data_IF_971141395761
#
_entry.id   IF_971141395761
#
_cell.length_a   1.000
_cell.length_b   1.000
_cell.length_c   1.000
_cell.angle_alpha   90.00
_cell.angle_beta   90.00
_cell.angle_gamma   90.00
#
_symmetry.space_group_name_H-M   'P 1'
#
loop_
_entity.id
_entity.type
_entity.pdbx_description
1 polymer ?
#
# COMPACT_ATOMS: atom_id res chain seq x y z
N UNK A 1 -34.23 35.31 -38.02
CA UNK A 1 -34.21 36.93 -38.71
C UNK A 1 -34.29 36.57 -40.20
N UNK A 2 -35.53 36.23 -40.94
CA UNK A 2 -35.55 36.04 -42.69
C UNK A 2 -35.16 37.36 -43.29
N UNK A 3 -33.80 37.42 -44.16
CA UNK A 3 -34.01 37.61 -45.43
C UNK A 3 -34.36 36.69 -46.20
N UNK A 4 -34.53 37.61 -47.10
CA UNK A 4 -35.24 36.77 -49.05
C UNK A 4 -35.33 37.93 -49.56
N UNK A 5 -33.76 38.26 -50.75
CA UNK A 5 -33.64 39.37 -51.34
C UNK A 5 -33.59 38.47 -52.89
N UNK A 6 -34.31 37.87 -53.82
CA UNK A 6 -34.11 37.51 -55.14
C UNK A 6 -33.20 39.37 -55.79
N UNK A 7 -32.13 38.05 -56.27
CA UNK A 7 -30.92 38.85 -57.39
C UNK A 7 -31.74 37.77 -58.56
N UNK A 8 -32.25 38.73 -59.56
CA UNK A 8 -32.39 38.31 -61.20
C UNK A 8 -31.49 38.28 -61.63
N UNK A 9 -30.46 37.73 -62.00
CA UNK A 9 -29.34 37.36 -62.83
C UNK A 9 -29.86 36.84 -64.28
N UNK A 10 -29.81 38.66 -64.89
CA UNK A 10 -29.60 38.47 -66.41
C UNK A 10 -28.46 37.56 -67.31
N UNK A 11 -28.73 37.04 -67.97
CA UNK A 11 -28.41 36.01 -68.69
C UNK A 11 -27.29 36.55 -69.65
N UNK A 12 -26.24 36.36 -69.32
CA UNK A 12 -24.96 37.25 -70.77
C UNK A 12 -24.96 36.00 -71.60
N UNK A 13 -25.39 36.23 -73.02
CA UNK A 13 -25.33 35.55 -74.10
C UNK A 13 -23.90 34.72 -74.70
N UNK A 14 -22.88 35.19 -74.14
CA UNK A 14 -21.44 34.79 -74.32
C UNK A 14 -20.52 34.29 -73.49
N UNK A 15 -20.87 34.01 -72.25
CA UNK A 15 -20.41 33.10 -71.37
C UNK A 15 -21.04 31.94 -71.16
N UNK A 16 -21.06 30.43 -71.63
CA UNK A 16 -21.83 29.13 -71.24
C UNK A 16 -21.29 28.45 -69.95
N UNK A 17 -20.32 29.22 -69.84
CA UNK A 17 -19.36 28.82 -68.03
C UNK A 17 -19.40 29.64 -66.68
N UNK A 18 -19.57 31.04 -67.30
CA UNK A 18 -19.69 31.99 -66.19
C UNK A 18 -20.99 31.97 -64.94
N UNK A 19 -22.39 30.60 -65.26
CA UNK A 19 -22.74 30.02 -64.15
C UNK A 19 -22.94 28.75 -64.04
N UNK A 20 -22.01 28.00 -63.88
CA UNK A 20 -21.48 26.98 -63.30
C UNK A 20 -20.75 27.18 -62.09
N UNK A 21 -21.36 27.29 -60.86
CA UNK A 21 -20.19 26.97 -59.45
C UNK A 21 -19.43 25.80 -59.75
N UNK A 22 -18.71 25.49 -60.39
CA UNK A 22 -17.69 24.43 -60.41
C UNK A 22 -17.43 23.81 -58.39
N UNK A 23 -17.45 24.66 -57.49
CA UNK A 23 -17.45 24.47 -56.25
C UNK A 23 -18.53 23.98 -55.66
N UNK A 24 -19.26 24.49 -55.95
CA UNK A 24 -20.86 23.69 -55.93
C UNK A 24 -21.12 22.44 -56.57
N UNK A 25 -20.81 22.11 -57.78
CA UNK A 25 -20.72 20.71 -58.67
C UNK A 25 -19.68 19.81 -58.23
N UNK A 26 -18.64 20.57 -57.69
CA UNK A 26 -17.94 19.30 -57.10
C UNK A 26 -18.16 19.24 -55.61
N UNK A 27 -18.30 19.43 -54.58
CA UNK A 27 -18.96 20.01 -53.35
C UNK A 27 -20.46 18.21 -53.16
N UNK A 28 -20.90 18.37 -54.21
CA UNK A 28 -22.24 17.77 -54.53
C UNK A 28 -21.86 16.36 -54.72
N UNK A 29 -21.08 16.00 -55.67
CA UNK A 29 -20.77 15.11 -56.23
C UNK A 29 -19.83 14.16 -55.30
N UNK A 30 -18.73 14.72 -54.75
CA UNK A 30 -18.05 14.41 -53.43
C UNK A 30 -18.91 13.86 -52.00
N UNK A 31 -19.45 14.80 -51.84
CA UNK A 31 -20.24 14.70 -50.88
C UNK A 31 -22.18 13.60 -50.55
N UNK A 32 -22.87 13.99 -51.86
CA UNK A 32 -24.05 13.67 -52.27
C UNK A 32 -24.62 14.42 -52.07
N UNK A 33 -24.67 15.83 -52.01
CA UNK A 33 -25.22 17.25 -51.44
C UNK A 33 -24.69 17.90 -50.64
N UNK A 34 -24.73 18.96 -50.32
CA UNK A 34 -24.41 20.24 -49.86
C UNK A 34 -25.01 20.21 -48.92
N UNK A 35 -26.09 19.82 -48.23
CA UNK A 35 -26.76 20.17 -46.78
C UNK A 35 -25.69 20.13 -45.67
N UNK A 36 -25.57 20.45 -44.76
CA UNK A 36 -24.49 20.58 -43.62
C UNK A 36 -25.46 20.80 -42.05
N UNK A 37 -26.13 19.52 -41.77
CA UNK A 37 -26.40 19.38 -40.39
C UNK A 37 -25.89 19.13 -39.08
N UNK A 38 -25.24 19.97 -38.14
CA UNK A 38 -24.75 19.87 -37.09
C UNK A 38 -25.46 19.88 -36.11
N UNK A 39 -25.36 19.39 -35.04
CA UNK A 39 -25.82 19.12 -34.33
C UNK A 39 -25.48 19.10 -32.71
N UNK A 40 -24.90 20.04 -32.00
CA UNK A 40 -23.85 19.79 -30.83
C UNK A 40 -25.04 19.54 -29.56
N UNK A 41 -25.21 18.53 -28.87
CA UNK A 41 -26.06 18.59 -27.43
C UNK A 41 -24.56 18.35 -26.39
N UNK A 42 -25.10 19.34 -25.45
CA UNK A 42 -24.42 19.25 -23.95
C UNK A 42 -24.54 20.42 -22.92
N UNK A 43 -23.41 20.50 -22.11
CA UNK A 43 -23.38 21.56 -21.19
C UNK A 43 -22.16 22.35 -20.97
N UNK A 44 -21.75 23.45 -20.97
CA UNK A 44 -20.19 23.86 -20.87
C UNK A 44 -20.83 24.77 -19.68
N UNK A 45 -19.79 24.64 -19.01
CA UNK A 45 -19.85 25.19 -17.52
C UNK A 45 -18.14 26.04 -17.29
N UNK A 46 -17.79 27.56 -17.64
CA UNK A 46 -17.03 27.81 -17.39
C UNK A 46 -16.43 28.73 -16.05
N UNK A 47 -16.04 28.71 -14.95
CA UNK A 47 -15.73 29.19 -13.49
C UNK A 47 -14.53 29.66 -13.50
N UNK A 48 -14.37 31.31 -13.27
CA UNK A 48 -13.61 31.98 -13.52
C UNK A 48 -13.53 32.43 -11.70
N UNK A 49 -12.23 32.61 -10.89
CA UNK A 49 -12.17 32.35 -9.54
C UNK A 49 -10.51 33.59 -9.58
N UNK A 50 -10.68 34.07 -8.81
CA UNK A 50 -9.54 34.37 -7.78
C UNK A 50 -9.47 33.91 -6.66
N UNK A 51 -8.27 33.27 -6.19
CA UNK A 51 -8.06 32.58 -4.99
C UNK A 51 -6.72 33.85 -3.85
N UNK A 52 -6.88 33.56 -3.28
CA UNK A 52 -6.17 34.68 -2.28
C UNK A 52 -6.03 33.97 -1.06
N UNK A 53 -5.00 33.90 -0.70
CA UNK A 53 -4.87 33.32 0.80
C UNK A 53 -3.16 33.93 1.24
N UNK A 54 -3.67 34.15 3.14
CA UNK A 54 -2.80 34.94 3.55
C UNK A 54 -2.13 33.78 5.13
N UNK A 55 -0.82 33.56 5.10
CA UNK A 55 -0.66 32.65 6.01
C UNK A 55 -0.26 33.27 7.17
N UNK A 56 0.06 33.53 8.35
CA UNK A 56 0.78 33.64 9.20
C UNK A 56 1.31 32.92 10.16
N UNK A 57 2.20 32.23 9.01
CA UNK A 57 3.31 31.87 9.35
C UNK A 57 4.71 32.56 9.71
N UNK A 58 4.74 32.69 11.07
CA UNK A 58 5.97 33.54 11.05
C UNK A 58 7.52 33.22 10.27
N UNK A 59 7.88 32.07 10.22
CA UNK A 59 8.78 30.65 9.72
C UNK A 59 8.72 30.99 8.06
N UNK A 60 7.68 31.71 7.64
CA UNK A 60 8.16 31.77 5.93
C UNK A 60 8.06 33.24 5.90
N UNK A 61 9.07 33.49 4.62
CA UNK A 61 9.19 34.82 4.42
C UNK A 61 7.80 35.65 3.80
N UNK A 62 7.82 36.86 4.17
CA UNK A 62 6.58 38.01 4.27
C UNK A 62 6.00 38.04 2.43
N UNK A 63 7.01 37.59 1.74
CA UNK A 63 6.64 37.03 0.60
C UNK A 63 5.87 36.14 0.11
N UNK A 64 6.59 34.86 0.72
CA UNK A 64 5.34 33.34 0.79
C UNK A 64 4.56 33.35 1.75
N UNK A 65 3.75 34.71 2.66
CA UNK A 65 2.94 34.64 3.27
C UNK A 65 1.83 34.68 2.17
N UNK A 66 2.05 36.06 1.41
CA UNK A 66 1.22 36.06 0.67
C UNK A 66 0.69 34.79 -0.86
N UNK A 67 -0.08 34.43 -1.26
CA UNK A 67 0.01 33.44 -2.49
C UNK A 67 -1.70 33.41 -3.30
N UNK A 68 -1.82 33.94 -4.18
CA UNK A 68 -3.03 34.23 -5.14
C UNK A 68 -2.63 33.90 -6.23
N UNK A 69 -3.86 33.75 -7.00
CA UNK A 69 -4.02 33.17 -8.41
C UNK A 69 -5.09 33.87 -9.07
N UNK A 70 -5.59 33.41 -10.49
CA UNK A 70 -6.42 33.32 -11.71
C UNK A 70 -6.53 32.06 -11.30
N UNK A 71 -8.13 31.45 -10.75
CA UNK A 71 -8.53 30.07 -10.99
C UNK A 71 -9.59 29.99 -12.07
N UNK A 72 -9.33 29.34 -13.13
CA UNK A 72 -9.94 29.18 -13.87
C UNK A 72 -10.33 27.46 -14.55
N UNK A 73 -11.24 27.20 -14.03
CA UNK A 73 -11.87 26.13 -14.58
C UNK A 73 -12.77 25.43 -15.38
N UNK A 74 -12.72 24.85 -16.54
CA UNK A 74 -13.76 24.92 -17.71
C UNK A 74 -14.37 23.00 -17.50
N UNK A 75 -15.89 22.88 -17.52
CA UNK A 75 -16.46 21.90 -17.33
C UNK A 75 -17.47 21.78 -18.68
N UNK A 76 -16.66 21.41 -19.74
CA UNK A 76 -17.28 20.90 -21.22
C UNK A 76 -17.67 19.44 -21.05
N UNK A 77 -19.10 19.42 -21.61
CA UNK A 77 -19.51 17.83 -21.76
C UNK A 77 -20.25 18.12 -23.18
N UNK A 78 -19.56 18.00 -24.47
CA UNK A 78 -20.59 18.15 -25.07
C UNK A 78 -20.32 16.76 -26.07
N UNK A 79 -21.42 16.15 -26.66
CA UNK A 79 -21.74 15.68 -27.83
C UNK A 79 -21.80 16.43 -29.27
N UNK A 80 -21.56 16.28 -30.40
CA UNK A 80 -21.14 16.19 -31.26
C UNK A 80 -21.45 15.73 -32.83
N UNK A 81 -22.92 15.40 -33.42
CA UNK A 81 -23.39 14.20 -34.33
C UNK A 81 -23.72 15.59 -35.39
N UNK A 82 -22.55 15.30 -36.28
CA UNK A 82 -22.83 16.22 -38.17
C UNK A 82 -23.05 15.48 -39.18
N UNK A 83 -23.75 15.94 -40.30
CA UNK A 83 -23.66 15.18 -41.43
C UNK A 83 -23.48 16.20 -42.86
N UNK A 84 -22.39 15.80 -43.68
CA UNK A 84 -22.47 16.92 -44.85
C UNK A 84 -22.84 15.75 -45.70
N UNK A 85 -23.22 16.73 -46.73
CA UNK A 85 -24.29 15.67 -47.58
C UNK A 85 -24.71 14.46 -46.86
N UNK A 86 -24.97 13.14 -48.21
CA UNK A 86 -25.21 11.97 -47.43
C UNK A 86 -24.00 11.13 -47.11
N UNK A 87 -22.91 11.59 -47.59
CA UNK A 87 -22.27 10.94 -47.41
C UNK A 87 -20.55 11.15 -46.25
N UNK A 88 -20.65 12.45 -45.48
CA UNK A 88 -19.72 12.44 -44.59
C UNK A 88 -20.21 12.67 -43.32
N UNK A 89 -20.02 11.35 -41.71
CA UNK A 89 -20.52 11.97 -40.88
C UNK A 89 -19.45 12.45 -40.12
N UNK A 90 -19.55 12.80 -39.20
CA UNK A 90 -18.77 13.51 -37.77
C UNK A 90 -19.62 13.14 -36.36
N UNK A 91 -18.82 12.57 -35.53
CA UNK A 91 -19.59 12.33 -34.20
C UNK A 91 -18.44 12.59 -33.48
N UNK A 92 -18.44 13.70 -32.51
CA UNK A 92 -17.45 13.96 -31.38
C UNK A 92 -17.77 13.84 -29.77
N UNK A 93 -17.10 13.35 -28.95
CA UNK A 93 -17.67 13.45 -27.77
C UNK A 93 -16.37 13.91 -27.10
N UNK A 94 -16.76 15.02 -26.13
CA UNK A 94 -15.76 15.53 -25.53
C UNK A 94 -16.25 15.95 -24.17
N UNK A 95 -15.19 15.51 -23.15
CA UNK A 95 -15.43 15.91 -21.76
C UNK A 95 -14.55 16.16 -21.04
N UNK A 96 -13.91 17.19 -20.56
CA UNK A 96 -13.20 17.89 -20.28
C UNK A 96 -12.31 17.08 -18.47
N UNK A 97 -13.54 16.82 -17.54
CA UNK A 97 -13.86 15.52 -16.56
C UNK A 97 -13.80 14.34 -16.83
N UNK A 98 -13.64 13.78 -17.85
CA UNK A 98 -13.18 12.50 -18.44
C UNK A 98 -12.46 11.91 -17.06
N UNK A 99 -12.39 10.38 -16.79
CA UNK A 99 -11.64 9.75 -16.22
C UNK A 99 -10.63 9.50 -16.88
N UNK A 100 -11.39 8.73 -18.02
CA UNK A 100 -10.70 7.78 -18.87
C UNK A 100 -10.26 8.72 -20.67
N UNK A 101 -9.27 8.32 -21.42
CA UNK A 101 -9.27 9.18 -22.45
C UNK A 101 -10.64 8.50 -23.57
N UNK A 102 -10.56 7.21 -23.64
CA UNK A 102 -11.64 6.42 -24.33
C UNK A 102 -13.18 7.51 -24.37
N UNK A 103 -13.14 8.30 -23.38
CA UNK A 103 -14.60 9.33 -23.34
C UNK A 103 -14.04 10.27 -24.37
N UNK A 104 -13.20 10.11 -24.45
CA UNK A 104 -13.17 11.53 -25.57
C UNK A 104 -13.04 10.74 -26.93
N UNK A 105 -14.00 10.97 -27.59
CA UNK A 105 -13.99 10.38 -28.98
C UNK A 105 -14.15 11.48 -30.14
N UNK A 106 -12.97 10.95 -31.31
CA UNK A 106 -13.55 11.89 -32.64
C UNK A 106 -13.42 11.05 -33.71
N UNK A 107 -15.32 10.67 -34.37
CA UNK A 107 -14.76 9.66 -35.56
C UNK A 107 -15.38 10.71 -36.64
N UNK A 108 -14.56 10.87 -37.70
CA UNK A 108 -15.02 11.21 -39.24
C UNK A 108 -14.85 10.35 -40.12
N UNK A 109 -16.38 9.71 -40.75
CA UNK A 109 -16.77 8.69 -41.50
C UNK A 109 -16.81 9.55 -43.23
N UNK A 110 -16.54 8.81 -44.10
CA UNK A 110 -16.81 8.88 -45.36
C UNK A 110 -17.15 7.41 -45.48
N UNK A 111 -18.61 7.55 -45.75
CA UNK A 111 -19.05 6.14 -46.76
C UNK A 111 -19.73 6.44 -47.82
N UNK A 112 -18.95 6.18 -49.21
CA UNK A 112 -19.35 5.79 -50.50
C UNK A 112 -20.62 4.93 -50.96
N UNK A 113 -20.48 3.88 -50.17
CA UNK A 113 -21.18 2.33 -50.09
C UNK A 113 -22.76 2.45 -50.13
N UNK A 114 -23.26 3.25 -48.95
CA UNK A 114 -24.41 3.33 -49.09
C UNK A 114 -24.91 3.98 -50.31
N UNK A 115 -24.70 4.66 -51.42
CA UNK A 115 -25.08 5.58 -52.88
C UNK A 115 -24.60 4.70 -54.01
N UNK A 116 -23.36 4.14 -53.65
CA UNK A 116 -23.19 3.97 -55.48
C UNK A 116 -22.32 2.20 -54.80
N UNK A 117 -22.99 1.13 -55.30
CA UNK A 117 -22.69 -0.37 -55.09
C UNK A 117 -21.07 -0.60 -55.71
N UNK A 118 -20.69 0.17 -56.83
CA UNK A 118 -19.68 0.38 -57.88
C UNK A 118 -18.79 1.23 -57.75
N UNK A 119 -18.19 1.80 -56.22
CA UNK A 119 -17.58 2.53 -55.74
C UNK A 119 -16.32 1.38 -55.41
N UNK A 120 -15.21 1.46 -55.30
CA UNK A 120 -13.97 1.13 -55.12
C UNK A 120 -13.84 1.52 -53.62
N UNK A 121 -13.72 2.96 -53.14
CA UNK A 121 -13.80 2.90 -52.17
C UNK A 121 -15.09 2.89 -51.19
N UNK A 122 -15.00 2.15 -50.34
CA UNK A 122 -15.94 1.88 -49.65
C UNK A 122 -16.15 2.63 -47.83
N UNK A 123 -15.13 3.01 -47.25
CA UNK A 123 -14.84 3.84 -45.95
C UNK A 123 -14.09 4.13 -46.47
N UNK A 124 -13.94 5.43 -45.41
CA UNK A 124 -12.75 6.45 -45.10
C UNK A 124 -13.35 6.82 -43.47
N UNK A 125 -12.19 6.13 -42.54
CA UNK A 125 -12.23 6.68 -40.89
C UNK A 125 -11.33 7.68 -40.74
N UNK A 126 -11.13 8.63 -39.87
CA UNK A 126 -10.60 9.37 -38.97
C UNK A 126 -11.21 9.43 -37.71
N UNK A 127 -9.73 9.78 -36.58
CA UNK A 127 -10.13 9.52 -35.55
C UNK A 127 -10.26 7.85 -34.71
N UNK A 128 -11.26 7.89 -33.84
CA UNK A 128 -11.40 6.55 -32.86
C UNK A 128 -12.04 5.52 -34.14
N UNK A 129 -10.87 4.36 -34.29
CA UNK A 129 -11.36 3.43 -34.86
C UNK A 129 -10.91 1.98 -34.44
N UNK A 130 -11.49 1.49 -35.27
CA UNK A 130 -11.40 -0.14 -34.53
C UNK A 130 -11.34 -1.39 -36.24
N UNK A 131 -10.38 -2.12 -35.73
CA UNK A 131 -10.23 -3.00 -36.79
C UNK A 131 -10.62 -4.66 -36.17
N UNK A 132 -11.80 -5.07 -35.95
CA UNK A 132 -12.40 -5.77 -35.31
C UNK A 132 -11.73 -7.28 -36.84
N UNK A 133 -11.25 -7.83 -36.25
CA UNK A 133 -10.93 -10.00 -36.99
C UNK A 133 -11.53 -10.66 -36.81
N UNK A 134 -11.75 -11.52 -37.63
CA UNK A 134 -12.50 -13.21 -37.05
C UNK A 134 -11.41 -13.90 -36.39
N UNK A 135 -10.56 -14.07 -36.49
CA UNK A 135 -10.15 -14.80 -36.37
C UNK A 135 -9.59 -15.35 -34.88
N UNK A 136 -8.80 -16.47 -33.98
CA UNK A 136 -8.33 -16.49 -32.97
C UNK A 136 -7.21 -16.30 -32.65
N UNK A 137 -6.25 -16.37 -34.01
CA UNK A 137 -5.43 -16.37 -33.44
C UNK A 137 -4.56 -14.79 -33.68
N UNK A 138 -5.19 -14.16 -34.84
CA UNK A 138 -4.16 -12.47 -34.69
C UNK A 138 -5.92 -11.68 -34.08
N UNK A 139 -5.85 -10.91 -32.90
CA UNK A 139 -7.24 -9.98 -32.57
C UNK A 139 -6.90 -8.72 -32.98
N UNK A 140 -7.92 -8.64 -33.16
CA UNK A 140 -7.71 -7.18 -34.22
C UNK A 140 -8.08 -6.09 -32.94
N UNK A 141 -7.24 -4.82 -33.14
CA UNK A 141 -6.84 -3.67 -32.08
C UNK A 141 -8.36 -3.46 -31.93
N UNK A 142 -8.81 -3.03 -30.67
CA UNK A 142 -9.81 -2.06 -30.60
C UNK A 142 -9.43 -0.58 -29.63
N UNK A 143 -10.20 0.39 -29.73
CA UNK A 143 -9.67 1.87 -29.74
C UNK A 143 -8.47 2.23 -29.86
N UNK A 144 -8.13 2.27 -31.76
CA UNK A 144 -7.18 2.85 -32.06
C UNK A 144 -7.51 4.67 -32.47
N UNK A 145 -6.74 5.10 -32.52
CA UNK A 145 -6.77 6.85 -32.84
C UNK A 145 -5.78 6.70 -33.94
N UNK A 146 -6.28 7.27 -35.50
CA UNK A 146 -5.82 6.91 -36.68
C UNK A 146 -6.92 6.83 -37.86
N UNK A 147 -6.09 6.79 -39.00
CA UNK A 147 -6.83 6.68 -40.19
C UNK A 147 -7.16 5.07 -40.64
N UNK A 148 -8.24 4.96 -41.10
CA UNK A 148 -8.83 3.73 -41.46
C UNK A 148 -9.51 3.99 -42.89
N UNK A 149 -9.19 2.58 -44.18
CA UNK A 149 -9.72 2.90 -45.59
C UNK A 149 -10.20 1.43 -45.68
N UNK A 150 -11.30 1.44 -46.37
CA UNK A 150 -11.67 -0.10 -47.20
C UNK A 150 -12.18 -0.03 -47.75
N UNK A 151 -11.57 -0.43 -48.98
CA UNK A 151 -11.44 -0.73 -50.78
C UNK A 151 -11.84 -2.27 -50.90
N UNK A 152 -12.83 -1.88 -51.65
CA UNK A 152 -13.70 -2.94 -52.38
C UNK A 152 -13.18 -3.57 -53.96
N UNK A 153 -12.49 -4.73 -54.14
CA UNK A 153 -12.10 -4.95 -56.06
C UNK A 153 -12.51 -5.72 -56.30
N UNK A 154 -13.96 -5.96 -56.68
CA UNK A 154 -15.02 -7.14 -56.81
C UNK A 154 -14.98 -7.99 -55.30
N UNK A 155 -14.48 -8.87 -55.93
CA UNK A 155 -14.50 -10.19 -54.11
C UNK A 155 -13.53 -10.00 -53.49
N UNK A 156 -12.51 -9.27 -53.48
CA UNK A 156 -11.51 -8.34 -52.85
C UNK A 156 -11.79 -7.44 -52.28
N UNK A 157 -11.71 -7.76 -50.13
CA UNK A 157 -11.82 -6.88 -49.57
C UNK A 157 -10.58 -6.32 -48.91
N UNK A 158 -10.29 -4.90 -48.85
CA UNK A 158 -8.76 -4.82 -48.65
C UNK A 158 -9.78 -3.99 -47.25
N UNK A 159 -8.88 -4.01 -46.30
CA UNK A 159 -8.85 -2.89 -45.09
C UNK A 159 -7.67 -2.15 -44.51
N UNK A 160 -7.25 -1.64 -44.89
CA UNK A 160 -5.65 -0.33 -44.08
C UNK A 160 -6.19 0.59 -43.00
N UNK A 161 -5.43 0.34 -41.96
CA UNK A 161 -5.71 0.93 -40.82
C UNK A 161 -4.37 1.64 -40.51
N UNK A 162 -4.01 2.57 -39.99
CA UNK A 162 -2.27 3.47 -39.40
C UNK A 162 -3.13 4.39 -38.35
N UNK A 163 -2.66 3.81 -37.16
CA UNK A 163 -3.23 4.28 -36.27
C UNK A 163 -2.08 4.09 -34.76
N UNK A 164 -2.63 5.20 -34.30
CA UNK A 164 -1.86 4.86 -32.63
C UNK A 164 -2.50 3.84 -31.21
N UNK A 165 -2.56 3.55 -30.92
CA UNK A 165 -2.99 2.15 -29.75
C UNK A 165 -3.33 3.22 -28.69
N UNK A 166 -4.50 3.21 -28.47
CA UNK A 166 -4.98 4.19 -27.12
C UNK A 166 -4.87 3.27 -25.88
N UNK A 167 -5.08 1.77 -26.03
CA UNK A 167 -5.30 0.44 -25.22
C UNK A 167 -4.28 -0.18 -24.83
N UNK A 168 -4.10 -1.06 -23.46
CA UNK A 168 -3.28 -2.04 -22.95
C UNK A 168 -4.40 -3.12 -22.72
N UNK A 169 -3.76 -4.19 -23.11
CA UNK A 169 -4.42 -5.39 -22.85
C UNK A 169 -3.86 -6.37 -21.62
N UNK A 170 -4.95 -6.42 -20.80
CA UNK A 170 -4.68 -7.22 -19.69
C UNK A 170 -5.83 -8.49 -20.01
N UNK A 171 -5.07 -9.79 -19.51
CA UNK A 171 -5.17 -10.70 -19.47
C UNK A 171 -5.31 -11.57 -18.09
N UNK A 172 -6.78 -11.59 -17.77
CA UNK A 172 -7.35 -11.72 -15.93
C UNK A 172 -7.74 -13.39 -16.57
N UNK A 173 -6.92 -14.75 -15.90
CA UNK A 173 -7.21 -16.17 -15.89
C UNK A 173 -8.15 -16.21 -14.75
N UNK A 174 -9.56 -16.34 -14.61
CA UNK A 174 -10.18 -16.69 -13.39
C UNK A 174 -10.51 -18.01 -13.54
N UNK A 175 -10.54 -18.73 -12.84
CA UNK A 175 -10.71 -20.37 -13.06
C UNK A 175 -11.63 -20.57 -11.49
N UNK A 176 -12.85 -20.98 -12.00
CA UNK A 176 -13.95 -21.38 -10.80
C UNK A 176 -13.79 -20.56 -9.83
N UNK A 177 -14.49 -19.04 -10.71
CA UNK A 177 -15.06 -17.84 -9.60
C UNK A 177 -14.01 -17.09 -8.59
N UNK A 178 -12.38 -17.62 -8.97
CA UNK A 178 -11.60 -16.67 -8.55
C UNK A 178 -10.45 -15.96 -9.32
N UNK A 179 -9.87 -15.02 -9.12
CA UNK A 179 -8.66 -14.63 -9.90
C UNK A 179 -7.05 -15.67 -9.39
N UNK A 180 -7.02 -16.07 -10.28
CA UNK A 180 -5.40 -16.86 -9.72
C UNK A 180 -4.58 -15.89 -10.40
N UNK A 181 -3.84 -15.59 -9.20
CA UNK A 181 -2.46 -14.24 -9.44
C UNK A 181 -1.30 -15.24 -9.25
N UNK A 182 -0.61 -15.43 -9.90
CA UNK A 182 1.14 -16.19 -9.43
C UNK A 182 2.04 -15.05 -8.63
N UNK A 183 2.53 -15.22 -8.26
CA UNK A 183 3.61 -14.33 -6.77
C UNK A 183 4.81 -15.15 -7.45
N UNK A 184 5.80 -14.42 -6.88
CA UNK A 184 7.48 -15.01 -6.84
C UNK A 184 8.05 -14.16 -6.11
N UNK A 185 8.67 -14.67 -4.80
CA UNK A 185 9.09 -13.90 -3.56
C UNK A 185 10.65 -14.79 -3.24
N UNK A 186 11.09 -13.93 -3.16
CA UNK A 186 13.20 -14.29 -3.67
C UNK A 186 13.34 -14.81 -1.34
N UNK A 187 14.62 -15.62 -1.70
CA UNK A 187 14.81 -16.12 -0.39
C UNK A 187 14.96 -14.62 0.97
N UNK A 188 15.61 -14.21 0.60
CA UNK A 188 15.79 -12.57 1.15
C UNK A 188 14.94 -11.66 1.15
N UNK A 189 13.66 -11.56 0.81
CA UNK A 189 12.16 -10.91 1.02
C UNK A 189 11.42 -11.54 1.80
N UNK A 190 12.39 -12.07 2.95
CA UNK A 190 11.39 -12.23 4.28
C UNK A 190 10.86 -10.89 4.64
N UNK A 191 9.35 -10.92 5.33
CA UNK A 191 8.82 -9.85 5.71
C UNK A 191 9.53 -9.15 7.13
N UNK A 192 10.65 -8.23 7.08
CA UNK A 192 11.03 -7.39 8.25
C UNK A 192 10.70 -6.75 8.96
N UNK A 193 11.38 -6.65 10.69
CA UNK A 193 10.81 -5.56 11.40
C UNK A 193 9.31 -6.08 11.92
N UNK A 194 8.63 -7.41 11.18
CA UNK A 194 7.13 -7.30 11.59
C UNK A 194 6.81 -8.49 12.85
N UNK A 195 7.45 -9.82 12.61
CA UNK A 195 7.77 -10.73 13.11
C UNK A 195 8.65 -11.39 14.20
N UNK A 196 8.35 -11.34 15.59
CA UNK A 196 9.05 -11.62 16.66
C UNK A 196 8.64 -12.47 17.62
N UNK A 197 9.93 -13.29 18.12
CA UNK A 197 9.83 -14.38 18.85
C UNK A 197 10.13 -13.31 20.11
N UNK A 198 9.15 -14.00 21.52
CA UNK A 198 9.30 -13.44 22.69
C UNK A 198 10.41 -13.38 23.59
N UNK A 199 11.32 -14.28 23.28
CA UNK A 199 12.46 -14.73 23.83
C UNK A 199 13.06 -15.65 23.18
N UNK A 200 14.81 -15.93 23.67
CA UNK A 200 15.71 -16.94 23.01
C UNK A 200 15.30 -18.65 23.31
N UNK A 201 14.74 -18.59 24.39
CA UNK A 201 13.90 -19.93 24.64
C UNK A 201 12.55 -20.38 23.43
N UNK A 202 11.80 -19.51 23.40
CA UNK A 202 11.19 -19.26 22.11
C UNK A 202 11.45 -19.98 20.85
N UNK A 203 12.78 -19.08 20.45
CA UNK A 203 13.03 -19.37 19.30
C UNK A 203 14.33 -20.29 19.30
N UNK A 204 15.04 -20.89 20.71
CA UNK A 204 15.40 -22.56 20.38
C UNK A 204 14.24 -23.82 20.48
N UNK A 205 13.44 -23.27 20.59
CA UNK A 205 12.20 -24.66 20.66
C UNK A 205 11.36 -24.37 19.63
N UNK A 206 11.60 -23.40 18.67
CA UNK A 206 10.44 -23.31 17.52
C UNK A 206 10.37 -24.18 16.90
N UNK A 207 11.55 -24.75 15.91
CA UNK A 207 11.43 -25.77 14.94
C UNK A 207 10.69 -26.93 15.78
N UNK A 208 11.68 -27.42 16.65
CA UNK A 208 11.22 -28.35 17.45
C UNK A 208 9.64 -28.65 17.93
N UNK A 209 9.41 -27.79 18.44
CA UNK A 209 7.63 -27.50 18.17
C UNK A 209 6.78 -28.01 16.85
N UNK A 210 7.22 -27.57 16.16
CA UNK A 210 6.80 -27.77 14.60
C UNK A 210 7.15 -29.00 13.93
N UNK A 211 7.77 -30.02 14.36
CA UNK A 211 8.16 -31.21 14.05
C UNK A 211 7.20 -32.10 13.46
N UNK A 212 5.69 -32.44 14.40
CA UNK A 212 4.89 -33.00 14.20
C UNK A 212 3.78 -32.08 13.58
N UNK A 213 3.30 -31.14 12.43
CA UNK A 213 2.36 -30.89 12.07
C UNK A 213 1.72 -31.67 11.52
N UNK A 214 0.16 -31.58 11.83
CA UNK A 214 -0.46 -30.20 12.12
C UNK A 214 -0.43 -29.52 13.71
N UNK A 215 -0.03 -30.80 15.28
CA UNK A 215 0.19 -30.16 16.05
C UNK A 215 1.50 -29.59 16.88
N UNK A 216 1.30 -28.84 17.14
CA UNK A 216 2.39 -27.76 17.97
C UNK A 216 2.45 -28.75 19.43
N UNK A 217 3.45 -29.20 19.32
CA UNK A 217 4.66 -30.07 20.68
C UNK A 217 4.73 -29.44 22.19
N UNK A 218 4.80 -27.87 22.01
CA UNK A 218 5.41 -27.46 23.13
C UNK A 218 4.52 -27.13 24.60
N UNK A 219 4.87 -26.68 25.50
CA UNK A 219 3.81 -26.73 26.65
C UNK A 219 4.47 -24.78 27.51
N UNK A 220 4.97 -24.19 26.20
CA UNK A 220 4.75 -22.78 26.38
C UNK A 220 3.30 -22.20 26.51
N UNK A 221 2.79 -21.73 27.05
CA UNK A 221 1.10 -20.83 26.55
C UNK A 221 1.19 -19.76 27.14
N UNK A 222 0.99 -18.51 26.52
CA UNK A 222 1.02 -17.26 26.91
C UNK A 222 -0.29 -16.93 27.63
N UNK A 223 -0.93 -16.58 28.25
CA UNK A 223 -2.06 -16.65 28.97
C UNK A 223 -1.91 -14.74 28.87
N UNK A 224 -1.27 -13.97 28.96
CA UNK A 224 -1.54 -12.51 29.03
C UNK A 224 -0.39 -11.82 28.34
N UNK A 225 -0.26 -10.83 27.68
CA UNK A 225 0.70 -10.02 26.83
C UNK A 225 0.17 -8.43 26.81
N UNK A 226 1.49 -7.82 27.52
CA UNK A 226 1.49 -6.17 26.86
C UNK A 226 2.04 -5.89 25.85
N UNK A 227 2.32 -5.69 24.51
CA UNK A 227 2.78 -4.64 23.61
C UNK A 227 3.09 -3.32 23.46
N UNK A 228 4.64 -2.87 23.56
CA UNK A 228 4.84 -1.74 23.90
C UNK A 228 5.68 -1.03 22.43
N UNK A 229 5.26 0.55 21.82
CA UNK A 229 5.87 0.88 21.17
C UNK A 229 6.32 1.94 21.15
N UNK A 230 7.34 2.75 21.04
CA UNK A 230 7.43 3.93 20.99
C UNK A 230 6.24 5.24 20.32
N UNK A 231 5.90 6.10 21.22
CA UNK A 231 5.01 7.06 20.98
C UNK A 231 5.40 8.27 19.95
N UNK A 232 6.22 7.92 18.78
CA UNK A 232 5.85 8.92 17.95
C UNK A 232 4.90 10.20 17.40
N UNK A 233 3.93 9.90 17.63
CA UNK A 233 2.81 10.71 17.56
C UNK A 233 2.05 11.11 18.30
N UNK A 234 2.74 11.43 19.88
CA UNK A 234 2.47 12.07 20.57
C UNK A 234 0.89 11.48 21.03
N UNK A 235 0.53 10.46 20.79
CA UNK A 235 -0.74 10.07 21.26
C UNK A 235 -1.08 10.07 22.45
N UNK A 236 -1.99 10.91 22.96
CA UNK A 236 -2.32 11.24 24.20
C UNK A 236 -3.98 10.18 24.73
N UNK A 237 -4.12 10.29 25.98
CA UNK A 237 -4.91 8.99 26.41
C UNK A 237 -6.25 9.36 25.60
N UNK A 238 -6.82 8.19 25.25
CA UNK A 238 -8.64 8.09 25.13
C UNK A 238 -9.61 7.43 26.38
N UNK A 239 -10.50 7.93 25.83
CA UNK A 239 -11.43 7.51 27.07
C UNK A 239 -11.54 5.77 26.79
N UNK A 240 -11.46 4.99 28.05
CA UNK A 240 -11.12 3.63 28.01
C UNK A 240 -9.97 2.66 27.50
N UNK A 241 -9.26 3.86 26.82
CA UNK A 241 -7.41 3.50 26.95
C UNK A 241 -6.77 4.11 27.37
N UNK A 242 -5.60 3.59 28.23
CA UNK A 242 -4.44 4.06 29.34
C UNK A 242 -3.68 4.41 28.08
N UNK A 243 -3.04 5.80 28.40
CA UNK A 243 -1.99 6.84 27.71
C UNK A 243 -0.92 5.83 27.79
N UNK A 244 0.18 7.02 27.10
CA UNK A 244 1.35 6.19 27.11
C UNK A 244 2.04 6.46 28.37
N UNK A 245 2.82 5.53 28.07
CA UNK A 245 3.73 5.50 29.89
C UNK A 245 5.44 5.25 29.25
N UNK A 246 6.24 5.99 30.35
CA UNK A 246 8.28 5.31 30.00
C UNK A 246 8.07 4.14 30.55
N UNK A 247 8.75 3.78 29.73
CA UNK A 247 8.83 2.03 30.10
C UNK A 247 10.56 2.14 29.50
N UNK A 248 11.26 1.24 29.81
CA UNK A 248 12.50 0.74 29.73
C UNK A 248 12.42 -0.65 29.41
N UNK A 249 12.71 -0.54 28.10
CA UNK A 249 12.72 -1.94 27.56
C UNK A 249 14.42 -2.76 27.51
N UNK A 250 14.71 -3.55 27.89
CA UNK A 250 15.76 -4.40 28.48
C UNK A 250 15.86 -5.73 27.17
N UNK A 251 17.31 -5.46 27.07
CA UNK A 251 17.46 -6.89 26.15
C UNK A 251 17.65 -8.40 27.01
N UNK A 252 18.20 -8.12 28.24
CA UNK A 252 18.63 -9.53 29.18
C UNK A 252 17.57 -9.95 29.90
N UNK A 253 16.16 -9.34 30.13
CA UNK A 253 15.09 -8.89 30.95
C UNK A 253 14.27 -10.39 30.02
N UNK A 254 14.83 -11.77 31.53
CA UNK A 254 13.49 -12.87 31.55
C UNK A 254 15.02 -13.69 30.75
N UNK A 255 16.24 -13.31 30.10
CA UNK A 255 17.08 -14.28 29.84
C UNK A 255 17.92 -14.56 30.65
N UNK A 256 17.36 -16.50 31.00
CA UNK A 256 18.69 -16.90 31.84
C UNK A 256 19.91 -17.63 30.98
N UNK A 257 19.61 -17.70 30.18
CA UNK A 257 20.48 -19.19 29.44
C UNK A 257 21.75 -18.39 28.71
N UNK A 258 22.83 -18.31 28.56
CA UNK A 258 23.81 -17.53 27.91
C UNK A 258 24.30 -18.43 26.68
N UNK A 259 23.97 -19.95 26.45
CA UNK A 259 24.18 -20.60 25.54
C UNK A 259 22.82 -20.34 24.22
N UNK A 260 21.87 -19.89 24.74
CA UNK A 260 20.84 -19.39 23.53
C UNK A 260 21.14 -18.21 23.40
N UNK A 261 21.12 -17.17 24.02
CA UNK A 261 21.45 -15.75 24.33
C UNK A 261 22.74 -15.31 24.04
N UNK A 262 23.04 -15.89 22.78
CA UNK A 262 24.65 -15.31 22.24
C UNK A 262 25.24 -14.28 22.66
N UNK A 263 25.08 -13.26 23.80
CA UNK A 263 25.41 -12.31 24.18
C UNK A 263 26.78 -12.04 24.65
N UNK A 264 27.67 -11.37 24.02
CA UNK A 264 29.50 -10.99 25.14
C UNK A 264 28.99 -10.37 26.15
N UNK A 265 27.87 -9.59 26.42
CA UNK A 265 27.13 -8.79 27.74
C UNK A 265 26.92 -10.18 28.91
N UNK A 266 26.46 -11.16 28.69
CA UNK A 266 26.27 -12.57 29.07
C UNK A 266 27.64 -12.91 29.80
N UNK A 267 28.52 -13.15 28.89
CA UNK A 267 30.04 -13.43 29.06
C UNK A 267 30.79 -12.65 30.05
N UNK A 268 30.00 -11.21 30.25
CA UNK A 268 31.10 -10.83 31.40
C UNK A 268 29.95 -10.60 32.65
N UNK A 269 30.53 -11.78 33.94
CA UNK A 269 29.67 -11.80 34.72
C UNK A 269 29.59 -10.58 36.14
N UNK A 270 30.12 -9.29 35.69
CA UNK A 270 30.25 -8.04 36.63
C UNK A 270 29.09 -7.65 36.05
N UNK A 271 28.19 -7.64 34.92
CA UNK A 271 26.92 -7.25 34.09
C UNK A 271 25.32 -8.05 35.12
N UNK A 272 25.33 -8.68 34.39
CA UNK A 272 23.87 -9.15 34.61
C UNK A 272 24.24 -11.22 34.57
N UNK A 273 24.24 -11.67 35.76
CA UNK A 273 24.51 -13.09 36.42
C UNK A 273 22.92 -13.94 36.37
N UNK A 274 23.25 -15.12 35.41
CA UNK A 274 21.92 -16.48 35.46
C UNK A 274 21.42 -16.79 36.88
N UNK A 275 20.27 -17.06 37.37
CA UNK A 275 19.83 -17.35 38.08
C UNK A 275 20.26 -18.71 38.61
N UNK A 276 21.19 -19.65 39.59
CA UNK A 276 20.89 -21.08 39.36
C UNK A 276 19.94 -21.53 40.01
N UNK A 277 18.75 -21.25 40.43
CA UNK A 277 17.68 -21.54 40.98
C UNK A 277 16.94 -21.64 39.66
N UNK A 278 17.23 -20.56 38.63
CA UNK A 278 16.05 -20.24 38.23
C UNK A 278 15.09 -21.68 37.17
N UNK A 279 14.07 -21.47 37.37
CA UNK A 279 12.92 -22.97 36.60
C UNK A 279 13.65 -22.93 35.36
N UNK A 280 13.48 -24.61 34.73
CA UNK A 280 13.79 -25.09 33.39
C UNK A 280 12.71 -25.83 32.84
N UNK A 281 13.14 -25.84 31.44
CA UNK A 281 12.65 -26.38 30.92
C UNK A 281 12.21 -28.34 31.25
N UNK A 282 11.24 -28.90 30.73
CA UNK A 282 10.74 -30.24 31.20
C UNK A 282 12.22 -31.31 31.23
N UNK A 283 13.38 -31.14 30.28
CA UNK A 283 14.69 -31.83 30.18
C UNK A 283 15.56 -31.27 30.95
N UNK A 284 15.35 -30.14 31.54
CA UNK A 284 16.42 -29.60 32.67
C UNK A 284 17.49 -28.71 32.04
N UNK A 285 17.69 -28.55 30.78
CA UNK A 285 18.82 -28.04 29.98
C UNK A 285 18.69 -26.88 29.90
N UNK A 286 17.25 -26.11 29.42
CA UNK A 286 16.92 -24.85 29.36
C UNK A 286 16.43 -23.91 30.30
N UNK A 287 16.35 -22.89 30.53
CA UNK A 287 16.25 -21.98 31.58
C UNK A 287 15.10 -21.99 31.08
N UNK A 288 13.77 -21.62 31.52
CA UNK A 288 12.52 -20.65 31.32
C UNK A 288 12.39 -19.04 31.75
N UNK A 289 11.98 -18.43 30.36
CA UNK A 289 12.02 -16.89 30.40
C UNK A 289 11.36 -16.75 31.61
N UNK A 290 11.88 -15.55 32.54
CA UNK A 290 11.11 -15.65 33.43
C UNK A 290 12.00 -14.56 34.36
N UNK A 291 11.25 -13.51 34.97
CA UNK A 291 12.04 -12.19 35.79
C UNK A 291 12.64 -13.01 36.94
N UNK A 292 12.71 -14.00 37.29
CA UNK A 292 14.10 -14.27 38.03
C UNK A 292 15.02 -15.27 37.50
N UNK A 293 14.97 -15.18 36.20
CA UNK A 293 15.57 -16.07 35.17
C UNK A 293 17.25 -15.33 35.54
N UNK A 294 17.47 -14.31 35.78
CA UNK A 294 18.49 -13.45 36.51
C UNK A 294 18.39 -12.39 36.94
N UNK A 295 19.35 -12.31 37.33
CA UNK A 295 19.76 -11.16 38.89
C UNK A 295 19.14 -9.57 38.38
N UNK A 296 18.95 -9.39 36.46
CA UNK A 296 18.61 -7.87 36.32
C UNK A 296 17.38 -7.76 37.23
N UNK A 297 16.27 -7.97 36.83
CA UNK A 297 14.80 -7.77 37.43
C UNK A 297 15.19 -7.04 38.90
N UNK A 298 15.07 -8.05 39.75
CA UNK A 298 15.57 -8.45 41.06
C UNK A 298 16.62 -7.19 41.64
N UNK A 299 17.71 -7.05 40.81
CA UNK A 299 18.29 -5.88 40.70
C UNK A 299 17.84 -4.58 40.55
N UNK A 300 17.18 -4.13 39.77
CA UNK A 300 16.12 -3.24 39.29
C UNK A 300 15.26 -2.27 40.71
N UNK A 301 14.68 -3.24 40.69
CA UNK A 301 13.46 -3.55 42.14
C UNK A 301 13.90 -3.05 43.51
N UNK A 302 14.98 -3.82 43.50
CA UNK A 302 15.64 -3.36 45.19
C UNK A 302 15.64 -2.08 45.49
N UNK A 303 15.83 -1.70 44.89
CA UNK A 303 16.26 0.17 44.26
C UNK A 303 14.67 0.64 44.15
N UNK A 304 13.94 1.18 45.18
CA UNK A 304 12.62 1.79 44.56
C UNK A 304 12.79 2.95 44.33
N UNK A 305 13.91 3.49 43.53
CA UNK A 305 14.15 5.04 43.42
C UNK A 305 14.31 4.68 41.73
N UNK A 306 14.48 3.61 41.04
CA UNK A 306 14.54 3.33 40.10
C UNK A 306 13.03 3.14 39.12
N UNK A 307 12.02 3.69 40.13
CA UNK A 307 10.86 3.87 39.19
C UNK A 307 10.78 5.53 38.57
N UNK A 308 11.47 6.02 38.88
CA UNK A 308 11.46 7.15 38.56
C UNK A 308 12.82 6.94 37.28
N UNK A 309 12.27 7.18 36.13
CA UNK A 309 12.95 7.37 34.37
C UNK A 309 14.18 7.73 34.78
N UNK A 310 14.87 8.97 35.46
CA UNK A 310 16.36 9.86 35.42
C UNK A 310 16.82 8.51 36.40
N UNK A 311 16.42 7.99 37.15
CA UNK A 311 17.27 7.07 38.38
C UNK A 311 17.54 5.57 37.89
N UNK A 312 16.18 5.05 36.97
CA UNK A 312 16.55 4.02 36.60
C UNK A 312 17.75 4.04 35.38
N UNK A 313 17.58 4.69 34.58
CA UNK A 313 19.11 5.55 34.06
C UNK A 313 20.39 5.32 34.25
N UNK A 314 20.53 6.37 35.64
CA UNK A 314 21.52 6.34 36.54
C UNK A 314 21.87 4.78 37.02
N UNK A 315 21.37 4.37 37.19
CA UNK A 315 21.42 2.75 37.92
C UNK A 315 22.03 1.83 36.35
N UNK A 316 21.30 1.61 35.87
CA UNK A 316 21.62 1.06 34.52
C UNK A 316 23.11 1.13 33.82
N UNK A 317 23.32 2.76 33.95
CA UNK A 317 24.46 3.01 33.45
C UNK A 317 25.86 2.74 34.22
N UNK A 318 25.82 3.21 35.60
CA UNK A 318 26.44 3.49 36.06
C UNK A 318 26.83 2.30 37.44
N UNK A 319 25.76 1.61 37.98
CA UNK A 319 25.93 0.30 38.40
C UNK A 319 26.24 -0.81 37.63
N UNK A 320 24.94 -1.01 36.55
CA UNK A 320 24.78 -1.98 35.81
C UNK A 320 25.80 -1.96 34.77
N UNK A 321 26.58 -1.45 34.52
CA UNK A 321 27.35 -0.44 33.17
C UNK A 321 26.48 -1.34 32.00
N UNK A 322 25.52 -1.31 31.77
CA UNK A 322 24.41 -1.14 31.05
C UNK A 322 25.13 0.05 29.80
N UNK A 323 24.43 -0.23 28.25
CA UNK A 323 24.97 0.50 27.12
C UNK A 323 23.48 0.80 26.30
N UNK A 324 22.89 1.84 26.93
CA UNK A 324 21.65 2.64 26.23
C UNK A 324 21.96 2.15 24.37
N UNK A 325 20.75 1.77 24.19
CA UNK A 325 21.02 1.13 22.58
C UNK A 325 21.56 -0.16 21.92
N UNK A 326 22.10 -0.55 23.53
CA UNK A 326 22.40 -2.06 23.58
C UNK A 326 21.69 -2.84 24.07
N UNK A 327 22.08 -2.49 25.68
CA UNK A 327 21.68 -3.63 26.37
C UNK A 327 20.26 -3.06 27.22
N UNK A 328 19.95 -1.56 26.90
CA UNK A 328 17.95 -1.06 27.15
C UNK A 328 17.97 0.33 26.32
N UNK A 329 16.87 0.68 26.28
CA UNK A 329 16.22 1.82 25.48
C UNK A 329 15.27 2.01 26.63
N UNK A 330 14.80 3.83 26.24
CA UNK A 330 14.05 4.21 27.36
C UNK A 330 13.33 5.09 26.19
N UNK A 331 11.76 4.65 26.32
CA UNK A 331 10.88 5.55 25.58
C UNK A 331 9.31 5.75 26.39
N UNK A 332 8.74 6.85 25.83
CA UNK A 332 7.60 6.92 25.98
C UNK A 332 7.00 5.78 25.05
N UNK A 333 5.76 5.06 25.60
CA UNK A 333 5.69 3.92 24.48
C UNK A 333 3.96 4.20 24.68
N UNK A 334 3.39 3.68 23.73
CA UNK A 334 2.08 3.19 23.48
C UNK A 334 1.96 1.66 23.92
N UNK A 335 0.48 1.26 23.94
CA UNK A 335 0.62 0.30 24.30
C UNK A 335 -0.33 -0.37 22.70
N UNK A 336 0.36 -1.27 22.15
CA UNK A 336 -0.95 -1.92 21.11
C UNK A 336 -1.92 -2.99 21.54
N UNK A 337 -2.96 -2.66 20.60
CA UNK A 337 -3.98 -3.60 20.77
C UNK A 337 -4.20 -4.72 19.75
N UNK A 338 -3.84 -5.99 20.82
CA UNK A 338 -4.45 -6.90 20.18
C UNK A 338 -5.30 -6.95 18.62
N UNK A 339 -5.62 -8.35 18.05
CA UNK A 339 -6.28 -7.82 16.88
C UNK A 339 -6.22 -7.01 16.05
N UNK A 340 -5.97 -5.76 16.47
CA UNK A 340 -5.71 -4.66 15.36
C UNK A 340 -4.40 -3.89 14.88
N UNK A 341 -3.38 -3.90 15.79
CA UNK A 341 -2.21 -3.71 15.53
C UNK A 341 -0.97 -4.84 15.39
N UNK A 342 -1.51 -5.67 16.34
CA UNK A 342 -0.77 -6.55 16.35
C UNK A 342 -1.41 -8.12 16.74
N UNK A 343 -0.94 -9.37 16.31
CA UNK A 343 -1.61 -10.69 16.24
C UNK A 343 -0.37 -11.62 17.20
N UNK A 344 -0.63 -12.58 18.06
CA UNK A 344 -0.08 -13.70 18.70
C UNK A 344 0.09 -15.01 18.16
N UNK A 345 0.91 -15.55 18.24
CA UNK A 345 0.74 -17.27 18.26
C UNK A 345 0.99 -17.66 19.64
N UNK A 346 0.12 -17.98 20.62
CA UNK A 346 0.13 -18.31 22.24
C UNK A 346 1.31 -19.31 22.25
N UNK A 347 1.26 -20.21 21.46
CA UNK A 347 1.53 -21.79 21.69
C UNK A 347 3.68 -22.05 21.55
N UNK A 348 3.56 -20.69 20.17
CA UNK A 348 4.96 -20.67 20.26
C UNK A 348 5.69 -19.93 20.23
N UNK A 349 5.31 -18.75 20.88
CA UNK A 349 5.67 -17.48 21.41
C UNK A 349 6.28 -16.35 21.08
N UNK A 350 5.22 -15.81 19.74
CA UNK A 350 5.71 -14.80 18.76
C UNK A 350 4.44 -13.85 18.89
N UNK A 351 4.85 -12.87 18.26
CA UNK A 351 4.08 -11.82 17.82
C UNK A 351 4.10 -10.98 16.09
N UNK A 352 2.87 -11.03 15.61
CA UNK A 352 3.24 -10.22 14.26
C UNK A 352 2.29 -9.35 14.63
N UNK A 353 3.27 -7.86 14.12
CA UNK A 353 2.86 -6.38 14.64
C UNK A 353 2.37 -6.21 13.14
N UNK A 354 1.44 -5.24 12.68
CA UNK A 354 0.22 -5.01 11.78
C UNK A 354 0.73 -3.48 11.31
N UNK A 355 1.60 -2.75 12.28
CA UNK A 355 2.26 -1.56 12.07
C UNK A 355 2.98 -1.86 11.29
N UNK A 356 3.79 -0.60 9.90
CA UNK A 356 5.13 -1.01 9.90
C UNK A 356 5.95 0.27 10.74
N UNK A 357 7.04 -0.93 11.83
CA UNK A 357 8.04 -0.49 13.15
C UNK A 357 9.23 0.50 12.09
N UNK A 358 9.54 1.71 11.84
CA UNK A 358 10.43 2.13 11.90
C UNK A 358 11.52 1.77 12.55
N UNK A 359 13.12 2.19 11.73
CA UNK A 359 14.09 1.66 12.28
C UNK A 359 14.42 1.89 13.84
N UNK A 360 14.23 3.65 14.06
CA UNK A 360 14.17 4.47 15.02
C UNK A 360 13.29 3.79 16.38
N UNK A 361 12.29 3.22 16.19
CA UNK A 361 11.20 2.76 17.04
C UNK A 361 11.46 1.42 17.50
N UNK A 362 11.58 1.52 19.06
CA UNK A 362 11.56 0.82 20.02
C UNK A 362 10.02 -0.25 19.86
N UNK A 363 10.98 -1.54 20.33
CA UNK A 363 9.19 -2.82 20.59
C UNK A 363 9.56 -3.52 21.89
N UNK A 364 8.90 -3.06 22.82
CA UNK A 364 8.83 -3.47 24.16
C UNK A 364 7.52 -4.89 24.28
N UNK A 365 7.96 -5.82 25.07
CA UNK A 365 6.94 -6.85 25.21
C UNK A 365 6.77 -6.68 27.15
N UNK A 366 5.67 -7.27 27.60
CA UNK A 366 5.66 -7.66 29.02
C UNK A 366 4.17 -8.88 28.73
N UNK A 367 4.91 -10.20 29.43
CA UNK A 367 4.13 -11.42 29.25
C UNK A 367 3.93 -12.48 30.30
N UNK A 368 2.88 -13.04 30.29
CA UNK A 368 2.94 -13.96 31.57
C UNK A 368 2.16 -15.22 30.66
N UNK A 369 3.12 -16.54 30.88
CA UNK A 369 2.50 -17.83 30.10
C UNK A 369 2.95 -18.84 31.45
N UNK A 370 2.12 -19.97 30.71
CA UNK A 370 1.72 -21.25 31.34
C UNK A 370 3.34 -21.91 30.50
N UNK A 371 3.54 -23.14 31.41
CA UNK A 371 4.52 -23.65 31.76
C UNK A 371 4.57 -25.01 32.08
N UNK A 372 3.80 -26.24 31.41
CA UNK A 372 3.52 -27.46 32.29
C UNK A 372 2.83 -27.50 33.63
N UNK A 373 1.95 -26.33 33.39
CA UNK A 373 0.69 -25.93 34.88
C UNK A 373 1.29 -25.33 35.35
N UNK A 374 2.55 -24.36 35.56
CA UNK A 374 2.99 -23.34 36.53
C UNK A 374 3.37 -22.43 35.63
N UNK A 375 2.61 -21.16 35.81
CA UNK A 375 2.14 -19.56 35.64
C UNK A 375 4.21 -18.74 35.45
N UNK A 376 4.57 -18.61 35.02
CA UNK A 376 5.67 -17.62 34.69
C UNK A 376 5.83 -16.01 34.03
N UNK A 377 6.32 -14.92 34.81
CA UNK A 377 6.01 -13.57 33.78
C UNK A 377 7.35 -13.33 33.71
N UNK A 378 7.39 -12.35 32.62
CA UNK A 378 8.64 -11.69 31.95
C UNK A 378 8.42 -10.20 31.62
N UNK A 379 8.69 -9.29 32.29
CA UNK A 379 8.79 -7.47 32.64
C UNK A 379 7.10 -7.25 33.78
N UNK A 380 6.72 -5.96 33.60
CA UNK A 380 5.97 -5.36 34.06
C UNK A 380 5.20 -5.32 33.69
N UNK A 381 3.99 -6.11 33.63
CA UNK A 381 2.41 -5.75 32.78
C UNK A 381 1.80 -4.73 32.91
N UNK A 382 1.17 -3.61 32.06
CA UNK A 382 0.14 -2.49 32.37
C UNK A 382 -0.75 -2.73 33.98
N UNK A 383 -1.35 -3.64 33.85
CA UNK A 383 -1.92 -3.39 35.22
C UNK A 383 -1.03 -4.37 36.83
N UNK A 384 0.36 -4.65 36.63
CA UNK A 384 0.91 -4.53 37.70
C UNK A 384 1.34 -3.16 38.55
N UNK A 385 0.59 -2.70 39.42
CA UNK A 385 0.88 -1.74 40.29
C UNK A 385 2.36 -1.65 40.75
N UNK A 386 3.65 -1.12 40.25
CA UNK A 386 4.19 -0.75 41.27
C UNK A 386 3.86 -0.14 42.60
N UNK A 387 3.41 -0.83 43.81
CA UNK A 387 3.08 -0.85 44.77
C UNK A 387 3.37 0.58 45.88
N UNK A 388 4.48 1.17 45.57
CA UNK A 388 4.84 2.14 46.33
C UNK A 388 5.05 3.42 45.65
N UNK A 389 4.33 4.03 44.45
CA UNK A 389 4.48 5.11 44.06
C UNK A 389 3.30 6.07 44.64
N UNK A 390 3.44 7.24 45.88
CA UNK A 390 2.24 8.12 46.21
C UNK A 390 1.91 9.01 44.83
N UNK A 391 2.28 8.56 43.78
CA UNK A 391 2.28 9.45 42.13
C UNK A 391 2.50 8.53 41.09
N UNK A 392 1.52 7.85 40.85
CA UNK A 392 1.28 6.56 39.60
C UNK A 392 1.23 7.33 38.35
N UNK A 393 2.32 8.08 38.52
CA UNK A 393 1.71 9.41 37.22
C UNK A 393 3.40 8.91 35.96
N UNK A 394 4.21 8.32 37.44
CA UNK A 394 5.89 8.97 37.49
C UNK A 394 6.76 7.66 37.30
N UNK A 395 6.04 6.29 37.16
CA UNK A 395 6.26 5.46 37.00
C UNK A 395 6.83 4.57 36.27
N UNK A 396 7.72 4.36 35.67
CA UNK A 396 8.28 3.25 34.57
C UNK A 396 8.04 2.16 35.12
N UNK A 397 7.76 1.58 33.53
CA UNK A 397 7.64 -0.11 33.55
C UNK A 397 8.93 -0.38 33.05
N UNK A 398 9.03 -1.78 33.62
CA UNK A 398 10.32 -2.76 33.20
C UNK A 398 10.25 -4.18 32.28
N UNK A 399 10.51 -3.80 31.00
CA UNK A 399 9.82 -4.84 29.62
C UNK A 399 10.96 -5.21 29.18
N UNK A 400 10.50 -6.59 28.21
CA UNK A 400 11.63 -7.11 27.34
C UNK A 400 11.76 -6.47 26.26
N UNK A 401 12.95 -6.21 26.23
CA UNK A 401 13.31 -4.93 24.24
C UNK A 401 13.28 -6.41 23.46
N UNK A 402 12.42 -6.14 21.95
CA UNK A 402 12.54 -7.53 20.79
C UNK A 402 13.30 -6.54 20.04
N UNK A 403 13.10 -5.27 19.78
CA UNK A 403 13.57 -4.39 18.63
C UNK A 403 14.41 -3.49 19.44
N UNK A 404 15.41 -2.22 19.27
CA UNK A 404 15.89 -1.67 19.65
C UNK A 404 15.67 -0.31 18.54
N UNK A 405 16.42 1.00 19.18
CA UNK A 405 16.71 1.89 18.01
C UNK A 405 17.62 1.97 16.76
N UNK A 406 18.63 1.17 16.76
CA UNK A 406 19.96 0.81 16.50
C UNK A 406 19.60 -0.33 15.87
N UNK A 407 19.57 -1.24 14.66
CA UNK A 407 19.62 -2.99 14.24
C UNK A 407 20.98 -3.25 14.07
N UNK A 408 21.30 -3.92 15.26
CA UNK A 408 22.81 -4.61 14.87
C UNK A 408 22.54 -6.07 14.84
N UNK A 409 23.01 -6.47 13.96
CA UNK A 409 23.04 -7.91 13.59
C UNK A 409 24.00 -8.95 14.51
N UNK A 410 24.87 -8.08 15.49
CA UNK A 410 25.66 -9.03 16.34
C UNK A 410 25.06 -8.99 18.00
N UNK A 411 23.66 -8.60 17.94
CA UNK A 411 23.38 -8.24 19.00
C UNK A 411 22.35 -9.60 19.16
N UNK A 412 21.81 -10.13 20.13
CA UNK A 412 21.02 -11.47 20.12
C UNK A 412 19.13 -10.68 20.30
N UNK A 413 19.12 -9.42 20.45
CA UNK A 413 17.98 -8.90 20.01
C UNK A 413 17.51 -9.10 18.55
N UNK A 414 18.42 -9.28 17.58
CA UNK A 414 18.44 -9.14 16.29
C UNK A 414 17.57 -10.34 15.77
N UNK A 415 18.06 -11.70 16.94
CA UNK A 415 17.96 -13.11 16.29
C UNK A 415 16.15 -13.34 17.18
N UNK A 416 16.10 -12.45 17.58
CA UNK A 416 14.33 -12.15 18.06
C UNK A 416 13.36 -11.99 17.02
N UNK A 417 13.99 -11.18 15.67
CA UNK A 417 13.10 -10.76 14.63
C UNK A 417 13.29 -12.18 13.76
N UNK A 418 12.23 -12.88 13.29
CA UNK A 418 11.79 -14.22 12.65
C UNK A 418 11.95 -13.64 11.07
N UNK A 419 12.81 -14.03 10.36
CA UNK A 419 12.73 -14.40 8.94
C UNK A 419 12.61 -15.32 7.80
N UNK A 420 11.84 -16.06 8.45
CA UNK A 420 10.89 -17.01 7.64
C UNK A 420 9.07 -16.50 7.39
N UNK A 421 8.91 -15.38 7.60
CA UNK A 421 7.80 -14.94 7.48
C UNK A 421 7.94 -14.02 5.51
N UNK A 422 6.95 -14.29 4.96
CA UNK A 422 7.06 -14.00 3.62
C UNK A 422 5.78 -13.25 3.23
N UNK A 423 5.59 -12.18 2.83
CA UNK A 423 4.28 -11.50 1.78
C UNK A 423 4.31 -12.03 0.67
N UNK A 424 3.34 -12.35 -0.37
CA UNK A 424 2.87 -13.11 -1.35
C UNK A 424 1.61 -11.85 -1.73
N UNK A 425 1.33 -11.09 -0.80
CA UNK A 425 0.61 -9.57 -1.52
C UNK A 425 -1.31 -9.89 -1.60
N UNK A 426 -1.43 -11.22 -1.09
CA UNK A 426 -2.70 -11.56 -1.30
C UNK A 426 -3.44 -11.10 0.45
N UNK A 427 -4.71 -11.28 -0.38
CA UNK A 427 -5.80 -10.93 0.89
C UNK A 427 -6.70 -11.89 1.16
N UNK A 428 -6.91 -12.54 2.00
CA UNK A 428 -8.14 -13.73 2.34
C UNK A 428 -7.76 -15.05 1.39
N UNK A 429 -6.66 -15.57 0.92
CA UNK A 429 -6.25 -16.65 0.55
C UNK A 429 -6.50 -17.49 0.71
N UNK A 430 -7.22 -18.55 -0.52
CA UNK A 430 -8.33 -19.58 -0.27
C UNK A 430 -6.99 -20.90 0.10
N UNK A 431 -6.93 -21.69 1.06
CA UNK A 431 -6.44 -22.21 1.73
C UNK A 431 -5.85 -23.71 0.92
N UNK A 432 -6.98 -23.86 0.14
CA UNK A 432 -7.02 -24.97 -0.46
C UNK A 432 -6.70 -24.58 -2.26
N UNK A 433 -6.43 -23.57 -2.42
CA UNK A 433 -5.87 -23.37 -4.29
C UNK A 433 -4.71 -22.68 -3.82
N UNK A 434 -4.17 -22.70 -2.77
CA UNK A 434 -2.83 -22.00 -2.48
C UNK A 434 -1.72 -22.87 -3.15
N UNK A 435 -0.68 -23.09 -4.11
CA UNK A 435 0.00 -23.85 -4.50
C UNK A 435 1.55 -22.80 -3.91
N UNK A 436 2.03 -23.18 -3.17
CA UNK A 436 3.43 -23.08 -3.19
C UNK A 436 4.67 -24.05 -3.65
N UNK A 437 5.58 -23.29 -4.58
CA UNK A 437 7.22 -24.42 -4.81
C UNK A 437 8.29 -23.81 -5.03
N UNK A 438 9.08 -24.41 -4.27
CA UNK A 438 10.39 -24.10 -3.77
C UNK A 438 11.49 -24.46 -5.00
N UNK A 439 12.03 -23.14 -5.25
CA UNK A 439 12.83 -23.19 -6.35
C UNK A 439 14.38 -23.07 -5.31
N UNK A 440 15.21 -24.69 -5.59
CA UNK A 440 16.53 -23.87 -5.42
C UNK A 440 18.05 -23.81 -6.08
#
# INVERSE_FOLDING_TARGET
>A
MRDRLGKVIGIDPNNPLGNVDIKESLADRLFGGTEVDIRPQGNIDLTFGVDYSYLENPILPVRSRRNGGFDFDMNIQMNVEGTIGDKLNLNTNYNTQASFDFDNQLKLGYASDAFSEDDIIKTIEAGNVSLPLKGTLIQGAQSLFGLKTQLQFGRLYLTMVASQQKSEREEIQIKGGSQLSQFEVFADEYDENRHFLLSHFNRANFDASLDNLPQITGLFNIEQIDVWITNDRNVTAREGEPGPRDIVALADLGEGNITINNNAVLTSPERVEPNPAAARDITRTIILPANDANDLYTRLIADKSNRRIERAIANLKDNLRLQQGRDFEKVSARRLREGSEYTINQQLGFISVNVNLQPDQVLGVAYQYSYNGRTYKVGELFNDEPSTASDSSQSVLFVKMLKGTTPNVKLPAWDLMMKNFYNIGAYQVDKKRLQTRYFL
#
